data_IF_773129861090
#
_entry.id   IF_773129861090
#
_cell.length_a   1.000
_cell.length_b   1.000
_cell.length_c   1.000
_cell.angle_alpha   90.00
_cell.angle_beta   90.00
_cell.angle_gamma   90.00
#
_symmetry.space_group_name_H-M   'P 1'
#
loop_
_entity.id
_entity.type
_entity.pdbx_description
1 polymer ?
#
# COMPACT_ATOMS: atom_id res chain seq x y z
N UNK A 1 17.17 -3.60 -5.03
CA UNK A 1 17.22 -4.90 -4.00
C UNK A 1 18.36 -5.29 -3.03
N UNK A 2 18.19 -5.37 -2.49
CA UNK A 2 19.40 -6.29 -1.13
C UNK A 2 19.24 -7.41 -0.92
N UNK A 3 20.07 -7.78 -1.41
CA UNK A 3 20.37 -9.54 -1.35
C UNK A 3 21.17 -10.19 0.17
N UNK A 4 21.68 -9.22 0.99
CA UNK A 4 21.86 -9.71 2.16
C UNK A 4 20.85 -9.15 3.19
N UNK A 5 20.70 -10.13 4.35
CA UNK A 5 19.97 -9.72 5.05
C UNK A 5 19.86 -8.69 6.37
N UNK A 6 19.62 -7.36 6.23
CA UNK A 6 19.73 -6.40 7.09
C UNK A 6 20.01 -6.55 8.63
N UNK A 7 19.63 -7.86 8.88
CA UNK A 7 19.34 -7.95 9.85
C UNK A 7 19.50 -9.02 10.74
N UNK A 8 19.86 -10.03 11.74
CA UNK A 8 19.62 -11.50 11.86
C UNK A 8 18.79 -11.56 12.74
N UNK A 9 17.64 -10.89 13.38
CA UNK A 9 16.73 -11.18 14.11
C UNK A 9 15.57 -12.08 13.44
N UNK A 10 14.49 -12.72 14.41
CA UNK A 10 13.61 -13.58 13.53
C UNK A 10 11.91 -12.52 14.03
N UNK A 11 11.45 -13.13 12.67
CA UNK A 11 9.44 -12.55 12.86
C UNK A 11 9.17 -13.36 12.78
N UNK A 12 7.85 -13.27 13.02
CA UNK A 12 6.66 -13.89 13.26
C UNK A 12 5.92 -13.45 12.18
N UNK A 13 5.66 -14.24 11.29
CA UNK A 13 4.33 -13.71 9.92
C UNK A 13 3.19 -14.73 10.95
N UNK A 14 1.92 -14.35 10.58
CA UNK A 14 0.28 -15.19 10.46
C UNK A 14 -0.32 -14.89 9.60
N UNK A 15 -0.93 -15.58 9.04
CA UNK A 15 -2.49 -15.45 8.61
C UNK A 15 -3.86 -16.48 8.93
N UNK A 16 -4.84 -15.62 9.02
CA UNK A 16 -5.88 -16.37 9.12
C UNK A 16 -7.30 -16.08 7.79
N UNK A 17 -7.66 -16.90 7.56
CA UNK A 17 -8.34 -16.70 6.71
C UNK A 17 -9.59 -16.97 7.13
N UNK A 18 -10.72 -16.62 6.33
CA UNK A 18 -11.80 -16.77 6.57
C UNK A 18 -13.42 -16.75 5.69
N UNK A 19 -14.08 -18.13 5.82
CA UNK A 19 -15.18 -17.85 4.51
C UNK A 19 -16.26 -18.13 5.25
N UNK A 20 -16.88 -17.30 5.91
CA UNK A 20 -18.17 -17.71 6.99
C UNK A 20 -19.51 -17.88 6.07
N UNK A 21 -19.47 -17.14 4.31
CA UNK A 21 -20.56 -17.45 3.65
C UNK A 21 -19.61 -17.68 2.31
N UNK A 22 -20.32 -18.37 1.79
CA UNK A 22 -19.69 -18.40 -0.40
C UNK A 22 -19.23 -17.10 -0.58
N UNK A 23 -20.06 -15.88 -0.58
CA UNK A 23 -19.49 -14.36 -0.87
C UNK A 23 -18.82 -13.75 -0.07
N UNK A 24 -18.33 -14.16 1.32
CA UNK A 24 -17.69 -13.35 2.00
C UNK A 24 -16.58 -14.31 2.59
N UNK A 25 -14.82 -13.33 2.07
CA UNK A 25 -13.88 -13.55 2.31
C UNK A 25 -13.46 -12.95 3.39
N UNK A 26 -12.83 -12.95 4.41
CA UNK A 26 -11.86 -12.20 5.82
C UNK A 26 -10.43 -12.90 5.70
N UNK A 27 -9.58 -11.98 5.00
CA UNK A 27 -8.33 -12.40 5.81
C UNK A 27 -7.47 -11.31 6.63
N UNK A 28 -7.12 -11.99 7.50
CA UNK A 28 -5.98 -10.99 8.92
C UNK A 28 -4.97 -12.06 8.42
N UNK A 29 -4.30 -10.80 7.91
CA UNK A 29 -2.67 -10.93 8.47
C UNK A 29 -1.57 -10.26 9.44
N UNK A 30 -0.62 -10.69 9.96
CA UNK A 30 0.26 -9.61 10.82
C UNK A 30 1.80 -10.02 10.56
N UNK A 31 2.55 -9.48 10.96
CA UNK A 31 3.82 -9.56 11.12
C UNK A 31 4.56 -9.07 12.59
N UNK A 32 5.32 -9.44 13.55
CA UNK A 32 5.63 -8.92 14.56
C UNK A 32 7.42 -9.65 14.32
N UNK A 33 8.06 -8.54 14.74
CA UNK A 33 9.84 -8.56 14.52
C UNK A 33 10.82 -7.54 14.02
N UNK A 34 11.70 -8.03 14.40
CA UNK A 34 12.78 -6.75 14.13
C UNK A 34 12.96 -6.66 12.47
N UNK A 35 12.94 -5.50 12.11
CA UNK A 35 12.77 -5.09 10.53
C UNK A 35 13.39 -3.91 10.12
N UNK A 36 14.70 -3.84 11.26
CA UNK A 36 15.31 -2.50 11.20
C UNK A 36 16.71 -3.14 11.22
N UNK A 37 17.11 -1.94 10.18
CA UNK A 37 18.89 -2.72 9.38
C UNK A 37 19.76 -2.84 10.85
N UNK A 38 20.33 -3.49 11.15
CA UNK A 38 21.87 -3.67 11.96
C UNK A 38 20.98 -3.72 13.65
N UNK A 39 19.64 -3.58 13.35
CA UNK A 39 18.92 -3.95 15.04
C UNK A 39 18.01 -4.86 14.88
N UNK A 40 18.32 -5.60 15.76
CA UNK A 40 17.45 -7.05 16.14
C UNK A 40 16.39 -6.82 17.50
N UNK A 41 16.92 -5.76 18.01
CA UNK A 41 15.95 -5.77 19.10
C UNK A 41 14.80 -4.78 19.19
N UNK A 42 14.59 -4.01 17.90
CA UNK A 42 13.92 -2.41 18.14
C UNK A 42 12.37 -3.42 16.93
N UNK A 43 11.69 -3.87 17.70
CA UNK A 43 9.99 -4.37 16.75
C UNK A 43 9.28 -3.50 15.68
N UNK A 44 8.87 -4.28 14.79
CA UNK A 44 7.87 -3.36 14.03
C UNK A 44 6.58 -4.84 14.13
N UNK A 45 5.27 -4.51 14.34
CA UNK A 45 3.90 -4.85 14.14
C UNK A 45 3.21 -4.18 13.21
N UNK A 46 2.93 -4.94 12.21
CA UNK A 46 2.23 -4.67 10.91
C UNK A 46 0.78 -5.89 11.69
N UNK A 47 -0.37 -5.06 11.08
CA UNK A 47 -1.86 -5.97 10.97
C UNK A 47 -2.03 -5.49 9.78
N UNK A 48 -3.19 -6.45 9.21
CA UNK A 48 -3.24 -5.92 7.81
C UNK A 48 -5.08 -6.90 8.14
N UNK A 49 -5.90 -6.41 7.35
CA UNK A 49 -7.33 -6.63 7.25
C UNK A 49 -7.76 -6.74 6.10
N UNK A 50 -8.17 -7.76 5.33
CA UNK A 50 -9.00 -7.39 3.88
C UNK A 50 -10.06 -8.52 3.54
N UNK A 51 -11.39 -7.67 3.68
CA UNK A 51 -12.79 -8.35 3.66
C UNK A 51 -12.93 -8.08 2.21
N UNK A 52 -13.40 -9.12 1.65
CA UNK A 52 -13.77 -9.66 -0.20
C UNK A 52 -14.97 -9.74 0.00
N UNK A 53 -16.32 -9.12 -0.78
CA UNK A 53 -17.62 -9.42 -0.29
C UNK A 53 -18.03 -9.22 -2.36
N UNK A 54 -18.83 -10.74 -2.36
CA UNK A 54 -19.39 -10.46 -3.46
C UNK A 54 -21.02 -10.80 -3.37
N UNK A 55 -22.09 -9.43 -3.59
CA UNK A 55 -23.46 -9.46 -3.20
C UNK A 55 -24.18 -10.18 -4.27
N UNK A 56 -23.68 -10.02 -5.29
CA UNK A 56 -24.10 -10.53 -6.84
C UNK A 56 -23.23 -10.99 -7.80
N UNK A 57 -22.94 -11.79 -8.89
CA UNK A 57 -22.14 -12.56 -9.82
C UNK A 57 -21.41 -11.19 -10.23
N UNK A 58 -21.73 -10.46 -10.96
CA UNK A 58 -20.70 -9.15 -11.67
C UNK A 58 -19.92 -8.74 -10.97
N UNK A 59 -20.34 -8.49 -9.26
CA UNK A 59 -19.70 -7.00 -8.25
C UNK A 59 -18.78 -7.84 -7.26
N UNK A 60 -17.64 -7.56 -7.50
CA UNK A 60 -16.86 -8.06 -5.98
C UNK A 60 -16.40 -6.50 -5.50
N UNK A 61 -16.68 -6.63 -4.39
CA UNK A 61 -16.71 -5.43 -3.04
C UNK A 61 -15.10 -5.84 -2.38
N UNK A 62 -14.34 -5.19 -2.24
CA UNK A 62 -13.13 -5.72 -1.03
C UNK A 62 -12.63 -4.30 -0.02
N UNK A 63 -12.05 -4.26 0.92
CA UNK A 63 -11.64 -3.55 1.92
C UNK A 63 -10.72 -4.20 2.27
N UNK A 64 -9.42 -3.21 2.36
CA UNK A 64 -8.06 -3.53 3.00
C UNK A 64 -7.93 -2.35 4.23
N UNK A 65 -7.63 -2.74 5.25
CA UNK A 65 -6.46 -1.74 6.58
C UNK A 65 -5.50 -2.41 7.14
N UNK A 66 -4.29 -1.55 6.90
CA UNK A 66 -3.20 -1.35 7.53
C UNK A 66 -3.04 -1.13 8.74
N UNK A 67 -2.45 -1.47 9.93
CA UNK A 67 -1.62 -0.45 10.96
C UNK A 67 -0.50 -1.20 11.32
N UNK A 68 0.06 -0.23 11.48
CA UNK A 68 1.71 -0.74 11.78
C UNK A 68 2.23 0.33 12.57
N UNK A 69 3.36 -0.33 13.60
CA UNK A 69 3.83 0.35 15.01
C UNK A 69 5.27 -0.06 14.93
N UNK A 70 6.16 0.70 14.79
CA UNK A 70 7.59 0.60 15.05
C UNK A 70 8.67 1.02 16.06
N UNK A 71 9.19 0.39 16.96
CA UNK A 71 9.95 0.91 17.68
C UNK A 71 11.24 1.83 17.32
N UNK A 72 11.81 2.65 17.98
CA UNK A 72 12.65 3.47 17.98
C UNK A 72 13.35 3.32 16.34
N UNK A 73 12.60 3.60 15.67
CA UNK A 73 13.29 3.81 14.01
C UNK A 73 14.46 5.02 13.90
N UNK A 74 15.22 4.95 13.55
CA UNK A 74 16.50 5.49 13.33
C UNK A 74 17.01 5.98 12.42
N UNK A 75 16.86 6.93 11.31
CA UNK A 75 17.76 7.33 10.22
C UNK A 75 18.21 8.31 10.75
N UNK A 76 19.06 8.92 11.70
CA UNK A 76 19.96 9.75 11.68
C UNK A 76 20.67 9.82 12.82
N UNK A 77 20.68 8.77 13.36
CA UNK A 77 21.15 8.32 15.12
C UNK A 77 20.74 8.89 16.12
N UNK A 78 20.06 9.38 16.13
CA UNK A 78 18.23 9.82 16.81
C UNK A 78 17.22 8.66 16.56
N UNK A 79 16.35 8.64 17.59
CA UNK A 79 15.40 7.53 17.23
C UNK A 79 14.10 7.68 18.12
N UNK A 80 13.23 7.56 17.55
CA UNK A 80 11.97 7.37 17.93
C UNK A 80 10.98 6.36 17.56
N UNK A 81 10.17 6.42 17.78
CA UNK A 81 8.94 5.32 17.80
C UNK A 81 8.05 5.73 16.63
N UNK A 82 7.22 4.74 15.64
CA UNK A 82 6.94 5.36 14.91
C UNK A 82 5.43 4.73 14.54
N UNK A 83 3.83 5.57 14.35
CA UNK A 83 2.94 4.69 14.04
C UNK A 83 2.55 5.64 12.40
N UNK A 84 1.48 4.39 11.75
CA UNK A 84 1.42 4.55 10.82
C UNK A 84 -0.22 3.55 9.97
N UNK A 85 -0.78 4.10 9.17
CA UNK A 85 -1.96 3.41 8.93
C UNK A 85 -2.76 3.77 7.46
N UNK A 86 -2.64 2.79 6.95
CA UNK A 86 -3.80 2.86 5.86
C UNK A 86 -5.01 2.34 5.44
N UNK A 87 -5.82 2.53 4.62
CA UNK A 87 -7.02 1.69 4.07
C UNK A 87 -6.88 2.22 2.44
N UNK A 88 -7.72 0.80 2.37
CA UNK A 88 -8.44 0.75 0.70
C UNK A 88 -9.34 0.42 0.48
N UNK A 89 -10.15 0.93 -0.47
CA UNK A 89 -11.47 0.39 -0.60
C UNK A 89 -11.65 0.35 -2.49
N UNK A 90 -12.19 -1.25 -2.63
CA UNK A 90 -11.85 -1.39 -4.33
C UNK A 90 -13.59 -1.89 -4.69
N UNK A 91 -13.85 -1.62 -5.95
CA UNK A 91 -15.12 -2.26 -6.60
C UNK A 91 -15.06 -2.47 -7.79
N UNK A 92 -14.74 -3.95 -8.45
CA UNK A 92 -15.17 -4.24 -9.47
C UNK A 92 -16.12 -4.61 -10.09
N UNK A 93 -16.50 -4.34 -11.36
CA UNK A 93 -17.73 -4.49 -11.95
C UNK A 93 -17.88 -5.72 -13.38
N UNK A 94 -18.05 -6.40 -13.97
CA UNK A 94 -18.35 -6.99 -14.85
C UNK A 94 -19.25 -6.47 -15.65
N UNK A 95 -19.14 -5.38 -16.44
CA UNK A 95 -20.43 -4.50 -17.70
C UNK A 95 -20.27 -5.71 -18.42
N UNK A 96 -19.77 -7.04 -18.75
CA UNK A 96 -19.50 -7.98 -19.82
C UNK A 96 -19.10 -9.22 -19.42
N UNK A 97 -19.19 -10.24 -19.97
CA UNK A 97 -18.24 -11.46 -20.42
C UNK A 97 -16.98 -11.03 -20.92
N UNK A 98 -16.76 -9.99 -21.18
CA UNK A 98 -15.11 -9.96 -21.85
C UNK A 98 -14.23 -8.30 -20.79
N UNK A 99 -15.67 -7.38 -20.16
CA UNK A 99 -15.29 -6.33 -19.97
C UNK A 99 -15.70 -5.71 -18.08
N UNK A 100 -14.35 -5.77 -17.48
CA UNK A 100 -14.62 -5.36 -16.50
C UNK A 100 -14.29 -4.33 -15.92
N UNK A 101 -14.85 -3.14 -15.29
CA UNK A 101 -14.65 -1.98 -14.58
C UNK A 101 -14.34 -2.09 -13.29
N UNK A 102 -13.00 -1.53 -12.58
CA UNK A 102 -12.82 -1.77 -11.42
C UNK A 102 -12.03 0.04 -10.77
N UNK A 103 -12.36 0.26 -9.93
CA UNK A 103 -12.10 1.36 -9.03
C UNK A 103 -11.61 0.95 -7.58
N UNK A 104 -10.32 1.81 -7.30
CA UNK A 104 -9.99 1.69 -6.23
C UNK A 104 -9.35 3.34 -5.73
N UNK A 105 -9.83 3.16 -4.09
CA UNK A 105 -9.52 4.56 -3.50
C UNK A 105 -8.19 4.00 -2.43
N UNK A 106 -7.30 5.00 -2.41
CA UNK A 106 -6.61 4.79 -1.04
C UNK A 106 -5.86 5.38 -0.62
N UNK A 107 -5.97 5.62 0.91
CA UNK A 107 -5.33 6.64 2.63
C UNK A 107 -4.23 5.60 2.74
N UNK A 108 -3.63 6.92 3.16
CA UNK A 108 -2.67 6.33 3.76
C UNK A 108 -1.84 7.68 4.79
N UNK A 109 -1.45 7.29 5.98
CA UNK A 109 -1.24 8.36 6.85
C UNK A 109 0.58 7.69 7.60
N UNK A 110 1.29 8.13 7.34
CA UNK A 110 2.43 8.20 8.04
C UNK A 110 3.02 9.17 9.10
N UNK A 111 2.26 8.96 10.93
CA UNK A 111 1.81 9.82 11.58
C UNK A 111 3.19 10.58 11.73
N UNK A 112 4.74 9.78 12.00
CA UNK A 112 5.61 10.16 12.45
C UNK A 112 6.97 10.20 11.04
N UNK A 113 6.64 10.01 10.14
CA UNK A 113 7.67 10.34 8.97
C UNK A 113 8.29 9.12 8.81
N UNK A 114 8.39 7.67 9.33
CA UNK A 114 8.90 6.62 9.07
C UNK A 114 9.33 6.13 7.75
N UNK A 115 7.70 5.88 6.86
CA UNK A 115 7.47 4.91 5.84
C UNK A 115 8.10 5.68 4.78
N UNK A 116 7.55 7.29 4.90
CA UNK A 116 7.55 7.72 3.66
C UNK A 116 8.60 8.14 2.81
N UNK A 117 9.40 8.68 3.45
CA UNK A 117 10.62 9.36 3.25
C UNK A 117 10.85 10.16 1.82
N UNK A 118 9.66 10.97 1.74
CA UNK A 118 9.72 12.01 0.99
C UNK A 118 10.37 13.34 1.18
N UNK A 119 10.53 14.01 2.31
CA UNK A 119 10.93 15.29 2.90
C UNK A 119 12.00 14.89 3.48
N UNK A 120 12.18 16.52 4.25
CA UNK A 120 13.58 16.58 4.45
C UNK A 120 13.47 16.13 6.08
N UNK A 121 14.80 15.26 6.67
CA UNK A 121 14.35 14.87 8.32
C UNK A 121 14.66 16.06 8.90
N UNK A 122 13.45 16.03 10.14
CA UNK A 122 13.21 16.86 11.05
C UNK A 122 14.62 16.38 12.03
N UNK A 123 15.75 17.75 12.19
CA UNK A 123 16.23 17.39 13.28
C UNK A 123 16.45 17.35 14.50
N UNK A 124 15.34 17.62 15.55
CA UNK A 124 15.05 17.47 16.51
C UNK A 124 14.52 15.19 16.53
N UNK A 125 13.72 14.93 16.11
CA UNK A 125 13.46 13.79 16.28
C UNK A 125 14.45 12.81 15.29
N UNK A 126 14.84 13.04 14.24
CA UNK A 126 15.68 12.31 13.59
C UNK A 126 14.59 11.58 12.74
N UNK A 127 13.30 11.69 12.59
CA UNK A 127 12.47 11.19 10.92
C UNK A 127 11.80 12.61 10.17
N UNK A 128 11.45 12.01 9.28
CA UNK A 128 10.56 13.30 8.45
C UNK A 128 9.17 13.44 8.96
N UNK A 129 8.76 14.72 8.51
CA UNK A 129 7.48 15.08 8.93
C UNK A 129 6.60 13.54 8.52
N UNK A 130 5.71 14.42 9.41
CA UNK A 130 3.92 13.71 8.94
C UNK A 130 3.97 13.74 7.67
N UNK A 131 3.26 12.38 6.90
CA UNK A 131 2.62 12.82 5.77
C UNK A 131 1.24 12.13 5.11
N UNK A 132 0.15 12.43 4.81
CA UNK A 132 -0.93 11.80 4.19
C UNK A 132 -0.76 11.63 2.44
N UNK A 133 -1.12 10.58 2.01
CA UNK A 133 -1.37 10.40 0.75
C UNK A 133 -2.68 9.71 0.98
N UNK A 134 -3.00 10.20 -0.68
CA UNK A 134 -4.32 9.39 -0.94
C UNK A 134 -4.44 9.63 -2.52
N UNK A 135 -5.14 8.25 -3.10
CA UNK A 135 -5.10 7.59 -4.52
C UNK A 135 -6.32 7.50 -4.88
N UNK A 136 -6.53 7.61 -5.97
CA UNK A 136 -7.48 6.91 -7.34
C UNK A 136 -7.11 6.72 -8.54
N UNK A 137 -7.37 4.94 -8.19
CA UNK A 137 -7.20 4.10 -9.47
C UNK A 137 -8.43 3.86 -10.24
N UNK A 138 -8.22 4.16 -11.81
CA UNK A 138 -9.94 3.42 -12.14
C UNK A 138 -8.56 2.41 -13.24
N UNK A 139 -8.98 0.95 -13.84
CA UNK A 139 -8.85 0.07 -14.38
C UNK A 139 -9.94 -0.78 -15.19
N UNK A 140 -9.77 -0.54 -16.23
CA UNK A 140 -10.55 -1.22 -17.81
C UNK A 140 -9.69 -2.31 -18.30
N UNK A 141 -10.17 -3.72 -17.49
CA UNK A 141 -9.57 -4.62 -18.20
C UNK A 141 -10.53 -5.03 -19.42
N UNK A 142 -10.30 -5.70 -20.72
CA UNK A 142 -10.89 -6.26 -21.40
C UNK A 142 -10.33 -7.58 -21.61
N UNK A 143 -11.17 -8.50 -22.14
CA UNK A 143 -10.72 -9.91 -22.78
C UNK A 143 -11.08 -9.88 -24.05
N UNK A 144 -9.89 -9.75 -24.94
CA UNK A 144 -9.62 -9.62 -26.52
C UNK A 144 -10.16 -11.16 -26.98
N UNK A 145 -9.48 -12.08 -26.07
CA UNK A 145 -9.80 -13.54 -26.95
C UNK A 145 -9.70 -14.60 -25.60
N UNK A 146 -10.13 -15.77 -25.63
CA UNK A 146 -9.82 -16.29 -24.32
C UNK A 146 -8.83 -16.75 -23.33
N UNK A 147 -7.65 -16.18 -23.58
CA UNK A 147 -6.27 -16.36 -23.14
C UNK A 147 -5.33 -15.30 -23.34
N UNK A 148 -5.78 -14.26 -24.05
CA UNK A 148 -5.86 -13.02 -24.49
C UNK A 148 -6.00 -11.50 -23.58
N UNK A 149 -5.94 -10.72 -23.06
CA UNK A 149 -6.37 -9.82 -22.48
C UNK A 149 -5.57 -8.53 -22.74
N UNK A 150 -6.27 -7.21 -22.54
CA UNK A 150 -5.72 -6.06 -22.36
C UNK A 150 -6.40 -5.46 -21.33
N UNK A 151 -5.39 -4.45 -20.81
CA UNK A 151 -5.51 -2.89 -19.36
C UNK A 151 -4.99 -2.19 -19.30
N UNK A 152 -6.46 -1.05 -19.24
CA UNK A 152 -5.94 0.27 -19.17
C UNK A 152 -5.73 0.77 -17.83
N UNK A 153 -5.19 1.47 -17.32
CA UNK A 153 -4.96 1.96 -15.59
C UNK A 153 -4.82 3.21 -16.09
N UNK A 154 -5.43 3.79 -15.32
CA UNK A 154 -5.56 5.95 -14.55
C UNK A 154 -5.05 5.26 -13.35
N UNK A 155 -4.07 5.97 -12.78
CA UNK A 155 -4.10 6.45 -11.45
C UNK A 155 -3.59 7.99 -11.27
N UNK A 156 -3.91 8.93 -10.20
CA UNK A 156 -4.01 10.04 -9.53
C UNK A 156 -3.37 9.55 -8.32
N UNK A 157 -2.05 10.10 -7.63
CA UNK A 157 -1.69 10.22 -6.64
C UNK A 157 -1.50 11.63 -5.64
N UNK A 158 -1.57 12.11 -4.54
CA UNK A 158 -1.59 12.91 -4.14
C UNK A 158 -1.63 12.84 -2.55
N UNK A 159 -0.43 14.10 -2.49
CA UNK A 159 0.56 14.51 -1.13
C UNK A 159 -1.20 15.71 -0.16
N UNK A 160 -1.21 15.46 0.95
CA UNK A 160 -2.20 16.07 1.48
C UNK A 160 -2.01 15.94 2.99
N UNK A 161 -2.13 17.03 3.72
CA UNK A 161 -1.74 17.58 5.38
C UNK A 161 -0.80 18.43 5.01
N UNK A 162 -0.48 18.77 6.30
CA UNK A 162 0.87 19.60 6.04
C UNK A 162 2.10 20.09 5.04
N UNK A 163 2.71 18.42 4.95
CA UNK A 163 3.40 18.14 4.15
C UNK A 163 2.76 18.11 2.58
N UNK A 164 2.94 18.71 1.72
CA UNK A 164 1.99 18.77 0.85
C UNK A 164 3.14 18.25 -0.94
N UNK A 165 4.08 17.45 -0.41
CA UNK A 165 5.45 17.38 -1.46
C UNK A 165 5.32 15.93 -1.30
N UNK A 166 5.06 15.06 -2.42
CA UNK A 166 5.85 13.62 -2.21
C UNK A 166 6.32 13.00 -3.97
N UNK A 167 5.90 13.80 -4.63
CA UNK A 167 6.50 13.25 -5.92
C UNK A 167 7.42 14.15 -6.50
N UNK A 168 8.49 13.20 -7.25
CA UNK A 168 9.54 13.48 -7.84
C UNK A 168 9.40 14.32 -9.00
N UNK A 169 10.29 15.59 -9.35
CA UNK A 169 10.70 16.19 -10.35
C UNK A 169 11.44 15.76 -11.34
N UNK A 170 11.95 14.43 -12.19
CA UNK A 170 12.72 14.29 -12.82
C UNK A 170 13.52 14.01 -12.71
N UNK A 171 14.31 14.90 -11.11
CA UNK A 171 15.88 15.09 -10.76
C UNK A 171 16.13 14.82 -9.51
N UNK A 172 15.21 13.44 -8.79
CA UNK A 172 15.43 13.23 -7.88
C UNK A 172 15.15 13.67 -6.47
N UNK A 173 14.03 15.03 -6.77
CA UNK A 173 13.48 16.01 -5.63
C UNK A 173 12.17 15.88 -5.63
N UNK A 174 11.69 15.57 -4.23
CA UNK A 174 10.46 15.32 -4.40
C UNK A 174 9.82 16.65 -3.81
N UNK A 175 9.42 17.67 -4.74
CA UNK A 175 8.48 18.49 -4.33
C UNK A 175 7.41 19.33 -5.63
N UNK A 176 6.35 17.96 -5.83
CA UNK A 176 4.97 17.97 -6.30
C UNK A 176 4.35 17.32 -5.20
N UNK A 177 3.00 17.85 -5.32
CA UNK A 177 1.74 17.39 -4.18
C UNK A 177 1.55 16.29 -5.18
N UNK A 178 1.63 16.04 -6.26
CA UNK A 178 0.35 15.03 -7.35
C UNK A 178 1.56 14.19 -8.05
N UNK A 179 1.13 13.55 -8.80
CA UNK A 179 1.24 12.47 -9.74
C UNK A 179 0.57 11.88 -10.57
N UNK A 180 0.25 11.76 -11.80
CA UNK A 180 -0.69 11.10 -12.69
C UNK A 180 0.10 10.31 -13.57
N UNK A 181 -0.29 8.74 -13.50
CA UNK A 181 -0.12 7.54 -14.16
C UNK A 181 -0.82 7.07 -15.04
N UNK A 182 -0.58 6.67 -16.20
CA UNK A 182 -1.62 5.53 -17.02
C UNK A 182 -0.52 4.61 -17.96
N UNK A 183 -1.31 3.49 -17.23
CA UNK A 183 -0.80 2.15 -17.88
C UNK A 183 -2.03 1.11 -18.97
N UNK A 184 -0.73 0.57 -19.76
CA UNK A 184 -1.03 -0.34 -20.50
C UNK A 184 -0.60 -1.49 -20.81
N UNK A 185 -1.40 -2.33 -20.31
CA UNK A 185 -1.11 -3.69 -19.95
C UNK A 185 -1.56 -4.91 -21.27
N UNK A 186 -0.54 -5.67 -21.86
CA UNK A 186 -1.18 -6.79 -22.72
C UNK A 186 -0.79 -8.17 -22.25
N UNK A 187 -1.49 -8.91 -21.46
CA UNK A 187 -0.95 -10.15 -21.43
C UNK A 187 -1.51 -11.23 -21.85
N UNK A 188 -1.14 -12.54 -22.25
CA UNK A 188 -1.38 -13.77 -22.56
C UNK A 188 -1.07 -15.59 -21.03
N UNK A 189 -2.34 -15.78 -21.04
CA UNK A 189 -2.68 -16.55 -20.42
C UNK A 189 -2.56 -18.05 -20.78
N UNK A 190 -0.99 -18.62 -20.49
CA UNK A 190 -0.62 -20.01 -20.61
C UNK A 190 -1.88 -21.07 -20.10
#
# INVERSE_FOLDING_TARGET
DNVDDNNDGKSLTWQLALTPRKNLTILANGIFGPEQASATSRKRTVGDLVITYKPIEPLTLALNADLGFEDRVALTGLTKDAYWYGAAAYAGYDLTDRLTLSLRGEYFVDEDGARTGTSAVNAATGLSDRLNLWEITTTLKIKLLEKLFARLEYRHDQAAGRVKTAFDKKNGTFNRGQQDTVGVELYYQF
#
